data_IF_871039416082
#
_entry.id   IF_871039416082
#
_cell.length_a   1.000
_cell.length_b   1.000
_cell.length_c   1.000
_cell.angle_alpha   90.00
_cell.angle_beta   90.00
_cell.angle_gamma   90.00
#
_symmetry.space_group_name_H-M   'P 1'
#
loop_
_entity.id
_entity.type
_entity.pdbx_description
1 polymer ?
#
# COMPACT_ATOMS: atom_id res chain seq x y z
N UNK A 1 26.55 -13.64 -7.88
CA UNK A 1 26.03 -13.62 -6.17
C UNK A 1 24.70 -13.83 -5.92
N UNK A 2 24.49 -14.53 -4.31
CA UNK A 2 23.49 -15.36 -4.05
C UNK A 2 23.21 -14.33 -2.96
N UNK A 3 21.91 -13.51 -3.07
CA UNK A 3 21.60 -12.50 -1.92
C UNK A 3 20.79 -13.94 -0.83
N UNK A 4 20.66 -13.64 0.40
CA UNK A 4 19.99 -14.32 1.38
C UNK A 4 18.01 -13.84 1.22
N UNK A 5 17.85 -12.88 1.03
CA UNK A 5 16.56 -12.07 0.60
C UNK A 5 16.78 -11.22 -0.54
N UNK A 6 15.88 -10.82 -1.74
CA UNK A 6 15.66 -10.04 -2.22
C UNK A 6 14.54 -9.31 -1.62
N UNK A 7 13.80 -8.05 -1.86
CA UNK A 7 12.92 -7.05 -2.16
C UNK A 7 12.63 -6.20 -3.01
N UNK A 8 11.16 -6.65 -3.33
CA UNK A 8 10.56 -5.99 -4.18
C UNK A 8 9.95 -5.27 -3.76
N UNK A 9 10.47 -3.96 -3.89
CA UNK A 9 9.74 -2.76 -3.33
C UNK A 9 10.36 -1.95 -2.20
N UNK A 10 10.87 -0.54 -2.15
CA UNK A 10 11.68 -0.30 -1.41
C UNK A 10 10.15 0.91 -0.57
N UNK A 11 9.31 0.29 -0.12
CA UNK A 11 8.27 1.56 0.48
C UNK A 11 8.42 1.08 2.01
N UNK A 12 7.50 1.34 2.67
CA UNK A 12 7.50 1.47 4.47
C UNK A 12 7.96 -0.27 4.75
N UNK A 13 7.22 -1.28 4.09
CA UNK A 13 7.13 -2.47 4.31
C UNK A 13 8.53 -2.90 4.16
N UNK A 14 8.97 -2.63 2.72
CA UNK A 14 9.96 -3.23 2.19
C UNK A 14 11.75 -2.68 3.08
N UNK A 15 11.61 -1.53 3.55
CA UNK A 15 12.88 -1.04 3.89
C UNK A 15 12.48 -1.29 5.81
N UNK A 16 11.94 -1.47 6.39
CA UNK A 16 11.07 -2.12 7.54
C UNK A 16 11.97 -3.42 7.94
N UNK A 17 11.47 -4.30 6.09
CA UNK A 17 12.26 -5.51 6.79
C UNK A 17 13.54 -5.69 6.41
N UNK A 18 14.17 -5.24 5.46
CA UNK A 18 15.46 -4.95 4.84
C UNK A 18 16.64 -4.43 5.73
N UNK A 19 16.30 -3.37 6.55
CA UNK A 19 16.63 -3.49 8.25
C UNK A 19 16.48 -4.19 9.23
N UNK A 20 15.46 -5.08 9.59
CA UNK A 20 15.33 -6.02 10.35
C UNK A 20 16.67 -7.42 9.81
N UNK A 21 16.43 -7.93 8.52
CA UNK A 21 17.15 -8.54 7.89
C UNK A 21 18.88 -8.68 8.02
N UNK A 22 19.10 -7.22 7.66
CA UNK A 22 20.38 -6.94 8.04
C UNK A 22 20.67 -6.79 8.93
N UNK A 23 19.93 -6.30 10.51
CA UNK A 23 20.21 -6.59 11.67
C UNK A 23 20.66 -8.02 11.87
N UNK A 24 20.01 -8.96 11.39
CA UNK A 24 19.93 -10.22 11.43
C UNK A 24 21.44 -11.09 10.65
N UNK A 25 22.47 -10.36 9.97
CA UNK A 25 23.44 -10.26 9.43
C UNK A 25 23.01 -11.29 8.33
N UNK A 26 21.61 -11.04 7.31
CA UNK A 26 21.44 -11.50 5.91
C UNK A 26 21.83 -10.79 4.74
N UNK A 27 22.73 -11.22 3.57
CA UNK A 27 22.54 -10.64 2.48
C UNK A 27 21.16 -10.15 2.20
N UNK A 28 21.01 -8.20 2.19
CA UNK A 28 19.85 -7.93 1.47
C UNK A 28 19.75 -7.15 0.17
N UNK A 29 19.00 -7.33 -0.77
CA UNK A 29 18.88 -6.54 -1.92
C UNK A 29 17.45 -6.43 -1.99
N UNK A 30 17.23 -5.03 -2.02
CA UNK A 30 16.27 -3.76 -1.86
C UNK A 30 16.07 -3.49 -3.80
N UNK A 31 15.20 -4.10 -4.28
CA UNK A 31 14.97 -3.28 -5.98
C UNK A 31 13.77 -2.28 -6.01
N UNK A 32 13.71 -1.05 -5.91
CA UNK A 32 12.73 -0.09 -5.85
C UNK A 32 12.31 0.71 -7.01
N UNK A 33 11.02 0.47 -7.44
CA UNK A 33 10.64 1.59 -8.52
C UNK A 33 10.05 3.07 -8.80
N UNK A 34 10.57 3.30 -7.18
CA UNK A 34 10.82 4.74 -7.11
C UNK A 34 9.53 5.15 -6.92
N UNK A 35 8.60 4.83 -6.74
CA UNK A 35 6.78 5.56 -6.72
C UNK A 35 6.12 4.85 -6.05
N UNK A 36 6.16 5.50 -4.62
CA UNK A 36 5.69 5.52 -3.09
C UNK A 36 3.90 5.54 -3.47
N UNK A 37 3.12 5.27 -3.02
CA UNK A 37 1.55 5.15 -2.89
C UNK A 37 1.19 6.86 -2.85
N UNK A 38 1.71 7.34 -1.73
CA UNK A 38 1.55 8.33 -1.10
C UNK A 38 2.41 9.93 -1.46
N UNK A 39 3.15 9.02 -2.66
CA UNK A 39 3.77 10.49 -2.88
C UNK A 39 3.14 12.13 -3.40
N UNK A 40 1.87 11.31 -3.58
CA UNK A 40 0.79 13.14 -3.79
C UNK A 40 0.93 13.67 -2.44
N UNK A 41 0.71 13.14 -1.62
CA UNK A 41 0.62 13.61 0.02
C UNK A 41 1.65 14.66 0.54
N UNK A 42 1.58 15.71 1.17
CA UNK A 42 2.43 16.62 2.03
C UNK A 42 3.36 15.72 2.96
N UNK A 43 2.48 15.13 3.81
CA UNK A 43 2.65 14.64 5.00
C UNK A 43 2.35 13.04 5.10
N UNK A 44 3.17 12.42 6.23
CA UNK A 44 2.26 11.01 6.53
C UNK A 44 1.94 11.38 8.13
N UNK A 45 0.93 10.97 8.38
CA UNK A 45 0.39 11.43 10.02
C UNK A 45 0.07 9.79 10.61
N UNK A 46 -0.21 9.93 11.86
CA UNK A 46 -0.21 8.68 12.31
C UNK A 46 0.90 7.78 12.56
N UNK A 47 1.80 8.51 12.05
CA UNK A 47 3.70 7.62 12.58
C UNK A 47 4.02 7.89 13.55
N UNK A 48 3.93 7.26 14.86
CA UNK A 48 4.36 7.68 15.74
C UNK A 48 5.75 8.13 15.54
N UNK A 49 6.34 9.82 16.21
CA UNK A 49 8.01 10.00 16.26
C UNK A 49 8.13 11.07 14.74
N UNK A 50 7.47 10.49 13.98
CA UNK A 50 7.44 11.16 12.33
C UNK A 50 6.23 11.75 11.92
N UNK A 51 5.31 11.56 12.84
CA UNK A 51 3.93 12.45 11.96
C UNK A 51 4.25 13.95 11.46
N UNK A 52 3.48 13.72 10.10
CA UNK A 52 3.88 15.08 9.33
C UNK A 52 5.06 15.15 8.45
N UNK A 53 5.84 14.13 8.80
CA UNK A 53 6.48 13.90 8.08
C UNK A 53 6.27 13.74 6.04
N UNK A 54 7.16 14.61 5.50
CA UNK A 54 7.08 14.60 4.17
C UNK A 54 7.58 13.04 3.69
N UNK A 55 6.48 12.40 2.76
CA UNK A 55 6.87 11.32 2.16
C UNK A 55 8.19 10.58 1.64
N UNK A 56 9.03 11.49 0.86
CA UNK A 56 9.97 11.95 -0.04
C UNK A 56 11.13 11.56 1.37
N UNK A 57 11.15 12.63 2.27
CA UNK A 57 12.17 12.30 3.66
C UNK A 57 12.12 11.21 3.91
N UNK A 58 10.73 10.84 4.22
CA UNK A 58 11.00 9.08 5.26
C UNK A 58 11.38 8.00 4.15
N UNK A 59 10.84 8.12 2.93
CA UNK A 59 12.07 7.35 2.08
C UNK A 59 13.17 7.39 2.08
N UNK A 60 14.59 8.71 2.22
CA UNK A 60 15.56 9.43 2.33
C UNK A 60 16.12 8.26 3.05
N UNK A 61 15.37 8.58 4.61
CA UNK A 61 16.06 7.74 6.06
C UNK A 61 15.44 6.91 5.63
N UNK A 62 14.55 6.09 5.47
CA UNK A 62 14.63 4.79 5.28
C UNK A 62 15.27 4.33 4.72
N UNK A 63 16.04 5.23 3.13
CA UNK A 63 16.97 3.99 2.69
C UNK A 63 18.45 4.09 3.29
N UNK A 64 18.50 5.43 3.89
CA UNK A 64 19.74 5.26 4.56
C UNK A 64 20.32 4.54 5.96
N UNK A 65 19.10 4.20 6.57
CA UNK A 65 18.67 3.11 7.46
C UNK A 65 19.16 1.57 7.13
N UNK A 66 18.35 1.01 5.79
CA UNK A 66 19.06 0.28 5.06
C UNK A 66 19.94 -0.02 5.08
N UNK A 67 21.09 0.94 3.87
CA UNK A 67 22.71 0.81 3.70
C UNK A 67 23.64 1.19 4.91
N UNK A 68 23.05 1.86 5.96
CA UNK A 68 23.98 1.30 7.44
C UNK A 68 23.85 0.30 7.82
N UNK A 69 22.68 -0.81 7.44
CA UNK A 69 23.15 -2.25 8.03
C UNK A 69 23.51 -3.08 7.07
N UNK A 70 24.46 -2.45 6.06
CA UNK A 70 24.60 -3.32 4.65
C UNK A 70 23.83 -3.80 3.66
N UNK A 71 22.19 -3.57 3.77
CA UNK A 71 21.59 -3.87 2.47
C UNK A 71 21.71 -2.86 1.46
N UNK A 72 21.77 -3.63 0.15
CA UNK A 72 22.16 -3.04 -1.07
C UNK A 72 20.53 -2.68 -1.55
N UNK A 73 20.52 -1.03 -2.09
CA UNK A 73 19.91 -0.66 -3.07
C UNK A 73 19.61 -0.25 -4.67
N UNK A 74 18.72 -1.13 -5.49
CA UNK A 74 19.07 -0.66 -6.48
C UNK A 74 17.55 0.22 -6.46
N UNK A 75 17.68 0.91 -8.02
CA UNK A 75 16.62 1.76 -8.13
C UNK A 75 16.07 1.23 -9.56
N UNK A 76 14.97 -0.06 -9.74
CA UNK A 76 14.68 0.03 -11.21
C UNK A 76 13.26 -1.09 -10.80
N UNK A 77 12.77 -1.64 -11.87
CA UNK A 77 11.40 -2.23 -11.92
C UNK A 77 11.82 -4.26 -12.13
N UNK A 78 10.95 -4.55 -10.92
CA UNK A 78 11.06 -5.92 -11.70
C UNK A 78 9.89 -6.54 -12.95
N UNK A 79 10.29 -7.24 -13.79
CA UNK A 79 9.22 -7.46 -14.71
C UNK A 79 9.27 -8.98 -14.72
N UNK A 80 9.70 -9.91 -14.40
CA UNK A 80 9.56 -11.36 -13.78
C UNK A 80 10.04 -12.08 -12.59
N UNK A 81 9.41 -13.09 -12.25
CA UNK A 81 9.97 -13.93 -10.94
C UNK A 81 10.00 -14.98 -11.33
N UNK A 82 10.90 -15.97 -10.79
CA UNK A 82 11.08 -17.23 -11.34
C UNK A 82 11.86 -18.13 -10.36
N UNK A 83 12.23 -19.26 -10.48
CA UNK A 83 12.32 -20.13 -9.67
C UNK A 83 13.68 -20.55 -10.75
N UNK A 84 14.92 -21.01 -10.63
CA UNK A 84 16.30 -21.55 -11.04
C UNK A 84 16.74 -22.58 -9.79
N UNK A 85 16.14 -24.15 -10.15
CA UNK A 85 16.83 -25.23 -8.96
C UNK A 85 16.79 -24.51 -7.25
N UNK A 86 17.32 -24.32 -6.51
CA UNK A 86 17.29 -23.99 -5.42
C UNK A 86 16.88 -22.46 -4.93
N UNK A 87 17.34 -21.34 -5.86
CA UNK A 87 17.22 -20.03 -5.98
C UNK A 87 16.15 -19.93 -6.42
N UNK A 88 15.46 -18.38 -6.58
CA UNK A 88 14.44 -17.26 -7.01
C UNK A 88 15.31 -16.34 -7.93
N UNK A 89 14.85 -16.10 -8.66
CA UNK A 89 15.53 -15.03 -9.62
C UNK A 89 14.47 -14.16 -10.13
N UNK A 90 14.91 -12.84 -10.11
CA UNK A 90 14.41 -11.90 -10.45
C UNK A 90 14.77 -11.33 -11.38
N UNK A 91 14.18 -10.23 -12.65
CA UNK A 91 14.75 -9.75 -14.02
C UNK A 91 14.03 -8.63 -14.02
N UNK A 92 14.84 -7.46 -14.31
CA UNK A 92 14.47 -6.42 -14.00
C UNK A 92 14.51 -5.82 -15.50
N UNK A 93 13.73 -4.86 -15.73
CA UNK A 93 13.45 -4.13 -17.19
C UNK A 93 14.58 -3.97 -18.00
N UNK A 94 15.61 -3.82 -17.52
CA UNK A 94 16.67 -3.76 -17.97
C UNK A 94 17.21 -4.80 -18.49
N UNK A 95 17.09 -5.91 -18.15
CA UNK A 95 17.44 -7.29 -18.35
C UNK A 95 18.41 -7.45 -17.07
N UNK A 96 18.91 -6.84 -16.35
CA UNK A 96 19.61 -7.65 -15.43
C UNK A 96 18.91 -8.37 -14.37
N UNK A 97 19.77 -9.53 -13.93
CA UNK A 97 19.12 -10.32 -13.17
C UNK A 97 19.46 -10.54 -11.55
N UNK A 98 18.74 -10.90 -10.58
CA UNK A 98 19.37 -11.01 -9.39
C UNK A 98 19.19 -12.37 -8.86
N UNK A 99 19.85 -13.13 -8.15
CA UNK A 99 19.72 -14.89 -7.63
C UNK A 99 19.15 -14.66 -5.93
N UNK A 100 18.38 -15.32 -5.53
CA UNK A 100 18.01 -14.87 -3.85
C UNK A 100 17.74 -16.43 -3.25
N UNK A 101 17.53 -16.90 -1.83
CA UNK A 101 17.20 -17.48 -1.13
C UNK A 101 16.05 -17.57 -1.24
N UNK A 102 15.61 -16.09 -1.02
CA UNK A 102 14.45 -16.13 -0.74
C UNK A 102 13.43 -14.61 -1.34
N UNK A 103 12.50 -14.38 -1.56
CA UNK A 103 12.04 -13.12 -2.03
C UNK A 103 10.39 -12.68 -1.15
N UNK A 104 10.63 -11.35 -0.99
CA UNK A 104 9.57 -10.82 -0.56
C UNK A 104 9.30 -9.97 -1.02
N UNK A 105 8.11 -9.59 -1.39
CA UNK A 105 7.11 -8.70 -2.30
C UNK A 105 6.69 -7.66 -1.14
N UNK A 106 6.75 -6.33 -1.61
CA UNK A 106 5.99 -5.28 -0.95
C UNK A 106 6.32 -4.15 -2.00
N UNK A 107 5.38 -4.05 -3.15
CA UNK A 107 5.48 -3.35 -4.45
C UNK A 107 4.01 -2.48 -4.08
N UNK A 108 3.36 -2.63 -2.71
CA UNK A 108 2.05 -2.54 -2.37
C UNK A 108 0.95 -2.02 -3.51
N UNK A 109 0.23 -1.42 -3.69
CA UNK A 109 -0.95 -1.13 -4.89
C UNK A 109 -0.94 0.79 -5.36
N UNK A 110 -1.79 0.50 -6.51
CA UNK A 110 -1.89 1.58 -7.54
C UNK A 110 -3.32 2.18 -6.86
N UNK A 111 -3.73 3.41 -6.73
CA UNK A 111 -4.98 4.07 -6.40
C UNK A 111 -5.62 4.38 -8.11
N UNK A 112 -6.51 3.45 -8.30
CA UNK A 112 -7.71 3.65 -9.65
C UNK A 112 -8.69 4.49 -9.03
N UNK A 113 -8.39 6.31 -9.26
CA UNK A 113 -9.18 7.45 -9.47
C UNK A 113 -10.37 7.00 -10.62
N UNK A 114 -11.56 7.76 -9.75
CA UNK A 114 -12.45 7.99 -10.99
C UNK A 114 -12.55 8.51 -12.34
N UNK A 115 -12.68 8.46 -13.54
CA UNK A 115 -12.36 9.02 -14.55
C UNK A 115 -13.27 10.76 -14.57
N UNK A 116 -13.03 11.68 -13.77
CA UNK A 116 -14.06 12.53 -13.50
C UNK A 116 -12.74 14.10 -13.50
N UNK A 117 -12.80 14.69 -15.03
CA UNK A 117 -12.01 15.66 -15.13
C UNK A 117 -11.44 16.86 -13.70
N UNK A 118 -10.48 17.07 -13.44
CA UNK A 118 -9.98 17.38 -12.56
C UNK A 118 -9.63 17.01 -11.19
N UNK A 119 -10.33 15.69 -11.03
CA UNK A 119 -9.87 14.91 -10.21
C UNK A 119 -8.45 14.61 -9.91
N UNK A 120 -7.77 14.04 -10.64
CA UNK A 120 -6.20 13.35 -10.58
C UNK A 120 -5.72 14.73 -10.49
N UNK A 121 -5.33 15.44 -10.32
CA UNK A 121 -4.48 16.91 -10.80
C UNK A 121 -4.41 17.13 -9.29
N UNK A 122 -5.86 16.91 -8.54
CA UNK A 122 -5.95 17.39 -6.82
C UNK A 122 -5.91 15.96 -5.91
N UNK A 123 -5.36 14.41 -6.77
CA UNK A 123 -5.32 13.72 -5.94
C UNK A 123 -3.81 14.43 -4.61
N UNK A 124 -4.42 14.15 -3.49
CA UNK A 124 -3.13 13.86 -2.11
C UNK A 124 -3.21 15.34 -1.51
N UNK A 125 -4.10 15.89 -2.08
CA UNK A 125 -4.37 17.90 -1.33
C UNK A 125 -5.62 17.96 -1.15
N UNK A 126 -6.53 18.38 -2.18
CA UNK A 126 -7.53 18.64 -2.06
C UNK A 126 -8.63 17.20 -2.30
N UNK A 127 -8.14 16.40 -3.09
CA UNK A 127 -9.50 15.29 -3.20
C UNK A 127 -8.34 13.93 -2.54
N UNK A 128 -8.86 13.74 -1.76
CA UNK A 128 -8.15 12.29 -0.48
C UNK A 128 -8.97 11.62 -0.04
N UNK A 129 -9.06 10.36 -0.30
CA UNK A 129 -9.37 9.05 0.24
C UNK A 129 -9.84 8.56 2.27
N UNK A 130 -8.51 8.29 2.65
CA UNK A 130 -8.58 8.56 4.01
C UNK A 130 -8.40 9.82 5.00
N UNK A 131 -9.53 9.12 5.95
CA UNK A 131 -9.60 10.63 6.56
C UNK A 131 -8.69 10.61 8.29
N UNK A 132 -7.93 9.68 8.46
CA UNK A 132 -6.98 9.08 9.43
C UNK A 132 -5.63 9.87 8.95
N UNK A 133 -5.83 9.64 7.55
CA UNK A 133 -4.70 10.34 7.11
C UNK A 133 -4.54 11.62 6.75
N UNK A 134 -5.83 12.08 6.55
CA UNK A 134 -5.52 14.32 5.71
C UNK A 134 -6.82 15.16 6.80
N UNK A 135 -7.70 14.06 7.25
CA UNK A 135 -9.13 14.61 7.98
C UNK A 135 -8.35 15.46 9.03
N UNK A 136 -7.35 15.45 10.01
CA UNK A 136 -6.69 16.85 10.62
C UNK A 136 -6.90 18.01 9.35
N UNK A 137 -5.89 17.65 8.57
CA UNK A 137 -5.73 19.10 8.02
C UNK A 137 -6.76 20.09 7.26
N UNK A 138 -7.44 18.98 6.99
CA UNK A 138 -8.74 19.62 6.05
C UNK A 138 -10.06 19.99 7.46
N UNK A 139 -9.41 19.56 8.57
CA UNK A 139 -11.35 19.54 9.67
C UNK A 139 -11.64 21.04 9.70
N UNK A 140 -12.97 21.06 9.80
CA UNK A 140 -13.88 22.14 9.87
C UNK A 140 -14.16 22.86 8.42
N UNK A 141 -13.46 22.43 7.24
CA UNK A 141 -13.66 22.97 5.98
C UNK A 141 -14.62 22.50 5.63
N UNK A 142 -15.59 23.34 4.34
CA UNK A 142 -16.45 22.40 3.59
C UNK A 142 -15.95 21.14 2.54
N UNK A 143 -16.50 19.73 3.32
CA UNK A 143 -15.96 18.53 2.90
C UNK A 143 -17.09 18.12 1.72
N UNK A 144 -16.72 17.29 0.81
CA UNK A 144 -17.64 16.64 -0.01
C UNK A 144 -17.16 15.56 -0.34
N UNK A 145 -17.96 14.58 -0.01
CA UNK A 145 -17.77 12.98 -0.81
C UNK A 145 -18.40 12.57 -1.92
N UNK A 146 -18.16 12.71 -2.82
CA UNK A 146 -18.26 11.56 -4.28
C UNK A 146 -18.54 10.31 -3.96
N UNK A 147 -20.07 10.14 -4.41
CA UNK A 147 -20.43 8.35 -4.46
C UNK A 147 -19.72 8.08 -5.67
N UNK A 148 -19.08 6.98 -5.19
CA UNK A 148 -19.41 5.63 -6.50
C UNK A 148 -18.91 4.58 -6.03
N UNK A 149 -19.49 4.24 -4.66
CA UNK A 149 -19.52 2.74 -4.52
C UNK A 149 -20.65 3.06 -3.36
N UNK A 150 -21.36 1.55 -2.66
CA UNK A 150 -22.24 1.64 -1.60
C UNK A 150 -21.57 1.99 -0.29
N UNK A 151 -20.08 2.09 -0.49
CA UNK A 151 -19.08 2.48 0.92
C UNK A 151 -19.35 3.90 1.09
N UNK A 152 -19.53 4.29 0.39
CA UNK A 152 -19.70 6.29 0.06
C UNK A 152 -20.49 6.53 0.95
N UNK A 153 -21.41 6.14 1.27
CA UNK A 153 -22.86 6.19 2.27
C UNK A 153 -21.77 6.61 3.73
N UNK A 154 -21.47 5.08 3.99
CA UNK A 154 -20.28 4.76 5.32
C UNK A 154 -19.19 6.02 5.41
N UNK A 155 -18.86 6.19 4.16
CA UNK A 155 -17.28 7.18 4.07
C UNK A 155 -18.24 8.48 4.49
N UNK A 156 -19.03 9.06 3.97
CA UNK A 156 -19.98 10.55 4.26
C UNK A 156 -19.92 10.51 5.59
N UNK A 157 -20.82 9.56 6.71
CA UNK A 157 -20.64 9.38 8.07
C UNK A 157 -19.62 9.17 9.12
N UNK A 158 -18.17 9.00 8.05
CA UNK A 158 -17.54 9.09 8.66
C UNK A 158 -16.52 9.83 8.99
N UNK A 159 -16.72 10.94 7.86
CA UNK A 159 -15.88 12.29 7.44
C UNK A 159 -16.51 13.06 8.28
N UNK A 160 -17.73 12.69 8.77
CA UNK A 160 -18.42 14.17 10.08
C UNK A 160 -17.96 14.22 11.23
N UNK A 161 -16.89 13.08 11.81
CA UNK A 161 -15.80 12.94 12.46
C UNK A 161 -14.95 14.65 12.42
N UNK A 162 -14.71 15.01 11.23
CA UNK A 162 -13.53 16.17 11.13
C UNK A 162 -14.24 17.00 10.69
N UNK A 163 -15.82 17.12 9.63
CA UNK A 163 -16.20 18.67 9.77
C UNK A 163 -17.67 18.20 10.00
N UNK A 164 -18.37 19.73 10.35
CA UNK A 164 -19.69 19.66 10.04
C UNK A 164 -20.55 19.57 9.01
N UNK A 165 -19.64 20.46 7.86
CA UNK A 165 -20.47 20.93 6.65
C UNK A 165 -20.24 19.51 6.28
N UNK A 166 -20.51 18.74 5.96
CA UNK A 166 -20.45 17.35 4.68
C UNK A 166 -21.90 17.13 3.42
N UNK A 167 -21.26 17.35 2.50
CA UNK A 167 -22.01 16.99 1.51
C UNK A 167 -22.03 16.00 0.71
N UNK A 168 -22.69 14.70 0.04
CA UNK A 168 -22.47 13.94 0.09
C UNK A 168 -23.34 13.90 -1.62
N UNK A 169 -21.92 14.03 -2.59
CA UNK A 169 -22.65 13.99 -3.79
C UNK A 169 -23.43 12.68 -4.46
N UNK A 170 -23.98 12.15 -5.20
CA UNK A 170 -24.59 10.72 -5.29
C UNK A 170 -24.09 10.51 -6.40
N UNK A 171 -23.86 11.32 -7.63
CA UNK A 171 -22.96 11.13 -8.65
C UNK A 171 -23.34 9.61 -9.33
N UNK A 172 -22.45 8.18 -8.83
CA UNK A 172 -22.67 6.70 -9.49
C UNK A 172 -23.27 6.41 -8.38
N UNK A 173 -22.64 6.59 -6.91
CA UNK A 173 -23.36 5.86 -5.71
C UNK A 173 -24.35 5.84 -5.29
N UNK A 174 -24.70 4.97 -4.16
CA UNK A 174 -26.49 4.58 -4.07
C UNK A 174 -26.99 5.89 -3.48
N UNK A 175 -28.64 6.61 -3.87
CA UNK A 175 -29.37 7.30 -2.69
C UNK A 175 -29.00 6.69 -1.13
N UNK A 176 -28.82 7.76 -0.70
CA UNK A 176 -29.09 7.15 0.90
C UNK A 176 -31.05 6.81 1.09
N UNK A 177 -30.94 5.64 1.24
CA UNK A 177 -32.15 5.54 2.01
C UNK A 177 -31.96 4.99 3.51
N UNK A 178 -33.21 4.94 4.35
CA UNK A 178 -33.23 4.62 5.82
C UNK A 178 -32.40 2.89 5.77
N UNK A 179 -31.41 2.76 6.38
CA UNK A 179 -31.10 3.50 7.63
C UNK A 179 -30.67 5.06 8.07
N UNK A 180 -29.54 4.94 6.23
CA UNK A 180 -28.36 6.01 5.97
C UNK A 180 -29.24 7.40 5.73
N UNK A 181 -30.17 7.40 5.01
CA UNK A 181 -31.05 8.87 5.27
C UNK A 181 -31.07 9.53 6.72
N UNK A 182 -31.57 8.86 7.34
CA UNK A 182 -31.89 9.09 8.58
C UNK A 182 -30.90 9.47 9.77
N UNK A 183 -29.98 9.05 9.69
CA UNK A 183 -28.44 9.04 10.15
C UNK A 183 -27.88 10.79 9.35
N UNK A 184 -28.26 10.69 7.83
CA UNK A 184 -27.71 11.85 7.66
C UNK A 184 -28.41 13.32 7.74
N UNK A 185 -29.76 13.00 7.76
CA UNK A 185 -30.27 14.15 8.69
C UNK A 185 -30.21 14.40 9.76
N UNK A 186 -30.11 13.34 10.98
CA UNK A 186 -29.10 13.60 11.88
C UNK A 186 -28.43 14.21 12.65
N UNK A 187 -27.45 13.84 11.74
CA UNK A 187 -26.24 14.43 11.78
C UNK A 187 -25.96 15.82 10.75
N UNK A 188 -26.77 16.00 9.74
CA UNK A 188 -26.64 17.35 8.83
C UNK A 188 -25.83 17.33 7.93
N UNK A 189 -25.54 16.01 7.91
CA UNK A 189 -24.90 15.71 6.19
C UNK A 189 -26.19 16.11 4.72
N UNK A 190 -26.00 16.68 3.77
CA UNK A 190 -26.61 17.48 2.76
C UNK A 190 -26.70 15.93 1.86
N UNK A 191 -27.50 15.59 1.24
CA UNK A 191 -27.50 15.13 0.16
C UNK A 191 -27.38 16.21 -1.10
N UNK A 192 -26.77 15.77 -2.19
CA UNK A 192 -26.98 16.81 -3.88
C UNK A 192 -27.12 15.36 -5.13
N UNK A 193 -28.60 15.26 -5.14
CA UNK A 193 -28.28 14.57 -6.20
C UNK A 193 -27.82 14.93 -7.95
N UNK A 194 -27.85 14.10 -8.67
CA UNK A 194 -26.96 13.94 -10.01
C UNK A 194 -25.82 13.85 -9.84
N UNK A 195 -25.28 13.65 -11.10
CA UNK A 195 -24.09 13.34 -11.76
C UNK A 195 -22.77 14.69 -11.97
N UNK A 196 -22.11 14.18 -10.99
CA UNK A 196 -20.54 15.31 -10.77
C UNK A 196 -20.10 14.83 -12.22
N UNK A 197 -19.99 16.23 -12.79
CA UNK A 197 -19.41 16.65 -14.17
C UNK A 197 -17.41 17.24 -14.11
N UNK A 198 -17.29 17.53 -13.44
CA UNK A 198 -15.67 17.62 -12.99
C UNK A 198 -15.96 18.36 -11.80
N UNK A 199 -14.63 18.45 -11.02
CA UNK A 199 -13.90 19.19 -9.86
C UNK A 199 -12.79 20.04 -10.51
N UNK A 200 -13.48 21.14 -9.70
CA UNK A 200 -12.55 22.58 -10.30
C UNK A 200 -12.18 22.97 -8.95
N UNK A 201 -11.45 24.04 -8.86
CA UNK A 201 -10.96 25.05 -7.52
C UNK A 201 -12.39 25.59 -7.03
N UNK A 202 -13.47 25.65 -7.33
CA UNK A 202 -14.60 26.03 -6.81
C UNK A 202 -15.30 24.98 -6.36
N UNK A 203 -14.92 24.28 -6.35
CA UNK A 203 -15.82 22.69 -5.66
C UNK A 203 -16.17 21.85 -6.69
N UNK A 204 -17.26 21.40 -6.62
CA UNK A 204 -17.59 20.20 -7.86
C UNK A 204 -18.85 21.21 -8.58
N UNK A 205 -18.96 20.37 -9.78
CA UNK A 205 -19.60 21.31 -11.00
C UNK A 205 -20.66 19.71 -11.13
N UNK A 206 -21.84 19.98 -11.09
CA UNK A 206 -23.07 18.36 -11.72
C UNK A 206 -23.02 18.80 -13.12
N UNK A 207 -23.81 18.00 -13.86
CA UNK A 207 -24.26 17.96 -15.12
C UNK A 207 -24.92 18.87 -15.74
N UNK A 208 -25.95 19.25 -14.75
CA UNK A 208 -27.01 20.32 -14.84
C UNK A 208 -26.21 21.78 -15.04
N UNK A 209 -24.97 22.38 -14.55
CA UNK A 209 -24.17 23.11 -14.80
C UNK A 209 -24.13 23.43 -13.36
N UNK A 210 -25.08 22.81 -12.19
CA UNK A 210 -25.12 23.55 -10.47
C UNK A 210 -23.73 23.51 -10.15
N UNK A 211 -23.19 24.43 -9.62
CA UNK A 211 -21.83 24.64 -8.80
C UNK A 211 -21.90 24.22 -7.47
N UNK A 212 -21.51 23.36 -6.25
CA UNK A 212 -21.74 23.59 -4.91
C UNK A 212 -20.29 23.66 -4.53
N UNK A 213 -19.93 24.23 -3.93
CA UNK A 213 -18.57 24.99 -3.26
C UNK A 213 -18.38 24.31 -2.84
N UNK A 214 -17.21 23.46 -1.99
CA UNK A 214 -16.04 22.67 -1.26
C UNK A 214 -15.13 22.86 -1.08
N UNK A 215 -13.84 22.73 -0.27
CA UNK A 215 -12.90 22.97 0.42
C UNK A 215 -11.93 21.79 0.07
N UNK A 216 -12.09 21.08 0.20
CA UNK A 216 -11.81 19.52 -0.08
C UNK A 216 -12.89 18.56 -0.35
N UNK A 217 -12.61 17.50 -1.10
CA UNK A 217 -13.28 16.84 -1.71
C UNK A 217 -12.24 14.83 -1.33
N UNK A 218 -13.79 14.02 -1.24
CA UNK A 218 -13.40 12.79 -0.67
C UNK A 218 -14.11 11.50 -1.85
N UNK A 219 -13.18 10.59 -1.92
CA UNK A 219 -13.71 10.04 -3.32
C UNK A 219 -13.02 8.56 -2.50
N UNK A 220 -13.44 7.20 -2.64
CA UNK A 220 -13.12 5.97 -2.56
C UNK A 220 -12.31 5.43 -3.98
N UNK A 221 -10.87 5.56 -4.22
CA UNK A 221 -10.60 4.75 -5.10
C UNK A 221 -10.65 3.56 -5.36
N UNK A 222 -10.14 2.55 -6.51
CA UNK A 222 -10.12 1.12 -6.70
C UNK A 222 -9.08 1.27 -6.17
N UNK A 223 -8.58 0.18 -5.68
CA UNK A 223 -6.97 -0.65 -5.18
C UNK A 223 -6.60 -1.89 -5.78
N UNK A 224 -5.68 -1.16 -6.96
CA UNK A 224 -4.96 -2.09 -7.87
C UNK A 224 -3.54 -2.60 -7.46
N UNK A 225 -3.41 -4.11 -6.97
CA UNK A 225 -2.41 -4.44 -6.54
C UNK A 225 -1.17 -4.44 -7.49
N UNK A 226 0.01 -3.93 -7.07
CA UNK A 226 0.90 -3.85 -7.70
C UNK A 226 2.03 -5.04 -8.22
N UNK A 227 1.00 -5.89 -8.82
CA UNK A 227 1.06 -7.50 -9.04
C UNK A 227 1.44 -8.42 -10.16
N UNK A 228 1.70 -7.36 -11.28
CA UNK A 228 1.92 -7.92 -12.77
C UNK A 228 3.07 -9.16 -12.81
N UNK A 229 3.97 -8.90 -12.43
CA UNK A 229 4.86 -10.09 -12.43
C UNK A 229 4.81 -10.91 -11.53
N UNK A 230 3.94 -11.36 -10.69
CA UNK A 230 3.65 -12.67 -9.70
C UNK A 230 2.85 -13.45 -9.85
N UNK A 231 2.19 -13.31 -11.51
CA UNK A 231 1.87 -14.37 -12.37
C UNK A 231 2.87 -15.70 -12.83
N UNK A 232 4.02 -14.90 -13.04
CA UNK A 232 5.14 -15.53 -13.45
C UNK A 232 5.86 -16.13 -12.01
N UNK A 233 5.24 -15.79 -11.33
CA UNK A 233 5.61 -17.04 -9.50
C UNK A 233 4.26 -18.15 -9.42
N UNK A 234 3.43 -18.06 -10.47
CA UNK A 234 2.20 -18.68 -9.91
C UNK A 234 1.24 -18.25 -8.60
N UNK A 235 1.71 -17.03 -8.68
CA UNK A 235 1.01 -16.09 -7.30
C UNK A 235 -0.59 -14.89 -8.64
N UNK A 236 -1.50 -15.57 -8.35
CA UNK A 236 -2.70 -14.93 -8.73
C UNK A 236 -3.08 -13.47 -8.08
N UNK A 237 -3.42 -12.87 -8.31
CA UNK A 237 -4.33 -11.34 -7.74
C UNK A 237 -6.15 -11.81 -7.41
N UNK A 238 -6.36 -11.87 -6.42
CA UNK A 238 -7.70 -11.92 -6.15
C UNK A 238 -8.34 -10.75 -6.21
N UNK A 239 -10.11 -10.41 -6.42
CA UNK A 239 -10.82 -9.56 -5.68
C UNK A 239 -10.67 -9.41 -4.08
N UNK A 240 -10.96 -8.27 -4.05
CA UNK A 240 -11.16 -7.50 -2.80
C UNK A 240 -12.51 -6.53 -2.89
N UNK A 241 -13.00 -6.91 -1.52
CA UNK A 241 -14.23 -5.41 -1.83
C UNK A 241 -13.78 -3.92 -2.59
N UNK A 242 -12.46 -3.51 -2.28
CA UNK A 242 -12.05 -2.39 -2.72
C UNK A 242 -10.89 -2.28 -4.05
N UNK A 243 -11.32 -3.76 -5.00
CA UNK A 243 -10.34 -3.28 -6.02
C UNK A 243 -9.73 -5.10 -5.81
N UNK A 244 -8.50 -4.81 -6.04
CA UNK A 244 -7.45 -6.50 -5.68
C UNK A 244 -6.40 -6.71 -4.73
N UNK A 245 -6.29 -7.55 -4.38
CA UNK A 245 -5.02 -8.19 -3.20
C UNK A 245 -4.38 -9.59 -3.86
N UNK A 246 -3.73 -9.90 -3.09
CA UNK A 246 -2.92 -11.32 -3.30
C UNK A 246 -3.01 -11.80 -2.09
N UNK A 247 -3.31 -12.91 -1.83
CA UNK A 247 -3.41 -13.58 -0.33
C UNK A 247 -2.31 -14.16 0.00
N UNK A 248 -1.81 -14.03 1.37
CA UNK A 248 -0.98 -14.22 2.28
C UNK A 248 -1.33 -14.80 3.35
N UNK A 249 -0.53 -15.98 4.06
CA UNK A 249 -0.67 -15.94 5.23
C UNK A 249 -0.40 -14.98 6.53
N UNK A 250 -1.13 -14.98 7.80
CA UNK A 250 -0.23 -13.70 8.77
C UNK A 250 0.66 -13.56 8.87
N UNK A 251 1.76 -14.52 8.62
CA UNK A 251 3.10 -13.98 8.61
C UNK A 251 3.72 -14.06 6.80
N UNK A 252 2.72 -14.02 6.46
CA UNK A 252 3.29 -12.84 5.02
C UNK A 252 3.33 -14.24 3.72
N UNK A 253 3.41 -15.73 4.47
CA UNK A 253 4.06 -17.04 3.37
C UNK A 253 2.62 -16.57 2.04
N UNK A 254 3.36 -16.77 1.29
CA UNK A 254 2.11 -17.41 -0.06
C UNK A 254 2.24 -19.09 -0.15
N UNK A 255 1.86 -19.27 -1.30
CA UNK A 255 1.35 -21.10 -1.27
C UNK A 255 2.83 -20.93 -2.08
N UNK A 256 3.35 -20.61 -3.09
CA UNK A 256 5.04 -20.46 -3.59
C UNK A 256 6.21 -20.51 -2.16
N UNK A 257 6.80 -21.73 -2.30
CA UNK A 257 7.85 -21.92 -1.04
C UNK A 257 8.83 -20.75 -1.45
N UNK A 258 9.50 -20.31 -0.40
CA UNK A 258 10.22 -19.25 -0.66
C UNK A 258 9.88 -17.97 -1.13
N UNK A 259 8.79 -17.54 -1.29
CA UNK A 259 8.01 -15.97 -1.50
C UNK A 259 7.36 -15.43 -0.24
N UNK A 260 7.36 -14.49 0.02
CA UNK A 260 6.69 -13.65 1.42
C UNK A 260 5.59 -12.12 0.68
N UNK A 261 4.99 -11.82 1.23
CA UNK A 261 4.12 -10.95 0.76
C UNK A 261 3.99 -9.64 2.34
N UNK A 262 4.45 -8.67 1.75
CA UNK A 262 3.76 -7.72 3.17
C UNK A 262 3.45 -6.24 3.04
N UNK A 263 2.48 -5.55 3.61
CA UNK A 263 2.46 -4.16 3.36
C UNK A 263 1.25 -4.29 1.94
N UNK A 264 0.57 -3.26 1.69
CA UNK A 264 -0.42 -2.64 0.68
C UNK A 264 -0.60 -4.05 -0.22
N UNK A 265 0.05 -4.67 -0.75
CA UNK A 265 0.20 -5.48 -2.17
C UNK A 265 -0.74 -7.16 -1.70
N UNK A 266 -0.77 -7.21 0.09
CA UNK A 266 -1.62 -7.76 0.73
C UNK A 266 -2.48 -7.48 2.00
N UNK A 267 -2.16 -6.76 2.08
CA UNK A 267 -3.77 -5.75 2.99
C UNK A 267 -3.27 -4.56 2.46
N UNK A 268 -4.37 -4.39 1.52
CA UNK A 268 -5.03 -2.59 1.19
C UNK A 268 -5.54 -1.48 1.98
N UNK A 269 -5.41 -2.03 3.11
CA UNK A 269 -6.16 -1.01 4.33
C UNK A 269 -4.76 -0.75 5.17
N UNK A 270 -3.46 -1.32 5.01
CA UNK A 270 -2.14 -1.03 5.70
C UNK A 270 -2.14 0.31 6.11
N UNK A 271 -1.91 0.92 6.83
CA UNK A 271 -1.23 2.17 6.87
C UNK A 271 0.26 2.26 7.08
N UNK A 272 0.85 3.54 6.64
CA UNK A 272 2.23 3.43 6.91
C UNK A 272 2.98 2.80 7.74
N UNK A 273 2.55 3.16 9.36
CA UNK A 273 2.74 2.38 10.86
C UNK A 273 2.84 0.87 10.42
N UNK A 274 1.68 0.81 10.25
CA UNK A 274 1.39 -1.29 10.15
C UNK A 274 1.78 -1.63 8.99
N UNK A 275 2.24 -0.72 7.54
CA UNK A 275 3.44 -1.78 6.91
C UNK A 275 4.62 -1.62 7.18
N UNK A 276 4.85 -0.76 7.86
CA UNK A 276 6.06 -1.24 8.34
C UNK A 276 6.20 -1.95 9.60
N UNK A 277 5.45 -2.06 10.31
CA UNK A 277 5.04 -3.39 11.32
C UNK A 277 5.21 -4.74 10.40
N UNK A 278 4.46 -4.83 9.98
CA UNK A 278 4.06 -6.25 8.73
C UNK A 278 5.46 -6.39 7.88
N UNK A 279 6.40 -5.38 7.25
CA UNK A 279 7.38 -5.80 7.00
C UNK A 279 8.49 -6.25 8.17
N UNK A 280 8.96 -5.79 9.24
CA UNK A 280 8.98 -6.51 10.42
C UNK A 280 9.15 -7.96 10.42
N UNK A 281 7.73 -7.78 10.72
CA UNK A 281 7.13 -9.13 11.31
C UNK A 281 7.42 -10.39 10.16
N UNK A 282 7.17 -9.97 9.06
CA UNK A 282 7.55 -10.94 8.04
C UNK A 282 9.08 -10.84 8.00
N UNK A 283 9.85 -10.14 7.61
CA UNK A 283 11.34 -10.02 8.30
C UNK A 283 11.55 -11.25 8.98
N UNK A 284 11.22 -11.07 10.37
CA UNK A 284 10.88 -12.23 11.39
C UNK A 284 11.15 -13.52 10.93
N UNK A 285 9.93 -13.95 10.20
CA UNK A 285 9.24 -15.02 10.01
C UNK A 285 10.57 -15.49 8.75
N UNK A 286 11.09 -15.27 7.54
CA UNK A 286 11.70 -15.03 6.57
C UNK A 286 13.45 -15.65 7.33
N UNK A 287 14.24 -14.83 7.98
CA UNK A 287 14.65 -15.02 9.31
C UNK A 287 14.98 -16.51 9.54
N UNK A 288 13.97 -16.93 10.88
CA UNK A 288 13.71 -18.08 11.20
C UNK A 288 13.35 -19.53 9.85
N UNK A 289 13.10 -18.97 9.07
CA UNK A 289 13.01 -19.84 7.79
C UNK A 289 14.23 -20.05 7.10
N UNK A 290 15.24 -19.33 7.50
CA UNK A 290 16.66 -19.42 6.52
C UNK A 290 17.11 -20.30 7.49
N UNK A 291 17.19 -19.63 8.96
CA UNK A 291 18.45 -20.52 9.88
C UNK A 291 18.48 -22.16 9.78
N UNK A 292 16.47 -22.71 9.95
CA UNK A 292 16.01 -23.45 9.33
C UNK A 292 16.70 -24.55 8.55
N UNK A 293 16.75 -23.75 7.05
CA UNK A 293 17.32 -24.23 6.07
C UNK A 293 19.07 -24.51 6.43
N UNK A 294 19.90 -23.39 7.03
CA UNK A 294 20.86 -23.34 6.97
C UNK A 294 21.69 -24.44 8.40
N UNK A 295 20.57 -24.63 9.28
CA UNK A 295 20.71 -25.88 10.36
C UNK A 295 20.38 -26.92 9.64
N UNK A 296 19.52 -27.48 8.75
CA UNK A 296 19.19 -29.03 7.86
C UNK A 296 20.78 -28.64 6.97
N UNK A 297 20.53 -27.87 6.16
CA UNK A 297 22.45 -27.85 5.61
C UNK A 297 23.42 -28.24 6.31
N UNK A 298 23.58 -27.85 7.10
CA UNK A 298 24.39 -28.43 8.12
C UNK A 298 24.69 -29.47 8.98
N UNK A 299 23.00 -30.01 9.15
CA UNK A 299 22.93 -31.34 9.84
C UNK A 299 23.62 -32.22 8.80
N UNK A 300 23.50 -31.76 6.99
CA UNK A 300 23.29 -32.90 5.96
C UNK A 300 24.45 -32.70 5.91
N UNK A 301 25.69 -31.81 5.87
CA UNK A 301 26.98 -31.96 5.99
C UNK A 301 28.10 -32.99 6.84
N UNK A 302 27.30 -32.81 8.19
CA UNK A 302 28.02 -33.54 9.36
C UNK A 302 28.50 -35.31 8.79
N UNK A 303 29.53 -35.74 8.69
CA UNK A 303 29.61 -36.82 8.83
C UNK A 303 28.99 -38.08 9.24
N UNK A 304 28.36 -39.38 9.45
CA UNK A 304 27.70 -40.16 10.35
C UNK A 304 28.62 -40.12 11.62
N UNK A 305 28.07 -40.07 12.77
CA UNK A 305 28.57 -40.30 14.36
C UNK A 305 28.76 -41.45 14.70
N UNK A 306 30.14 -41.63 14.35
CA UNK A 306 30.57 -43.31 14.56
C UNK A 306 30.30 -43.50 15.92
N UNK A 307 29.18 -44.61 16.10
CA UNK A 307 28.69 -44.82 17.58
C UNK A 307 30.10 -45.75 18.01
N UNK A 308 30.75 -45.38 18.78
CA UNK A 308 31.94 -46.38 19.81
C UNK A 308 31.13 -47.18 20.77
#
# INVERSE_FOLDING_TARGET
MTYDVIIIGGGPAGSSAAVALGRALRSVLVIDAGRPRNAPAEGIHNFLTRDDIAPAEFRALSRAEVTRYGGEIVDGTVTTAGRDGDHLVVTMTNGQTFQSRRLLVTTGLTDELPDLPGLRERWGHQVIHCPYCHGYEVRGKAIGVIGTSPMSLHQAQMWRQWSDDIVYFQHTGPAPEPPASDAFAARGIRTVTGTVAEVTDAGVRLTDGTVVARDALVVAPRFLTNGGFLESLGLETTPHDFGTTVVAEPDGRTTVPGVWLAGNVTDPMAQVISAASAGLSVAAAINMDLIAADTAAAVAAQPPVSSR
#
